data_IF_738573528710
#
_entry.id   IF_738573528710
#
_cell.length_a   1.000
_cell.length_b   1.000
_cell.length_c   1.000
_cell.angle_alpha   90.00
_cell.angle_beta   90.00
_cell.angle_gamma   90.00
#
_symmetry.space_group_name_H-M   'P 1'
#
loop_
_entity.id
_entity.type
_entity.pdbx_description
1 polymer ?
#
# COMPACT_ATOMS: atom_id res chain seq x y z
N UNK A 1 -4.87 -34.67 -18.78
CA UNK A 1 -3.59 -34.14 -19.25
C UNK A 1 -3.61 -33.21 -20.54
N UNK A 2 -3.91 -32.03 -20.24
CA UNK A 2 -4.31 -31.51 -21.82
C UNK A 2 -3.18 -31.22 -22.67
N UNK A 3 -3.16 -30.91 -23.74
CA UNK A 3 -2.31 -30.76 -24.64
C UNK A 3 -2.10 -29.35 -25.33
N UNK A 4 -1.00 -28.93 -25.96
CA UNK A 4 -0.94 -27.44 -26.17
C UNK A 4 -1.37 -27.12 -27.54
N UNK A 5 -2.25 -28.53 -27.95
CA UNK A 5 -3.17 -28.31 -29.28
C UNK A 5 -4.57 -27.30 -28.90
N UNK A 6 -4.92 -27.44 -27.98
CA UNK A 6 -6.18 -27.00 -27.37
C UNK A 6 -6.57 -25.23 -27.27
N UNK A 7 -5.35 -25.00 -27.58
CA UNK A 7 -5.13 -23.03 -27.76
C UNK A 7 -4.60 -22.67 -28.85
N UNK A 8 -5.04 -21.83 -29.18
CA UNK A 8 -4.96 -21.38 -30.52
C UNK A 8 -4.42 -19.71 -30.36
N UNK A 9 -3.98 -19.01 -30.76
CA UNK A 9 -3.82 -17.46 -31.01
C UNK A 9 -5.19 -16.63 -31.41
N UNK A 10 -5.95 -16.08 -31.30
CA UNK A 10 -7.00 -14.68 -31.21
C UNK A 10 -6.68 -14.67 -32.93
N UNK A 11 -7.85 -14.02 -33.65
CA UNK A 11 -7.58 -13.46 -34.77
C UNK A 11 -6.99 -12.14 -34.52
N UNK A 12 -6.32 -12.26 -35.87
CA UNK A 12 -5.57 -10.11 -35.39
C UNK A 12 -6.59 -9.35 -35.03
N UNK A 13 -8.28 -9.56 -35.81
CA UNK A 13 -9.04 -8.22 -34.86
C UNK A 13 -9.14 -8.42 -33.55
N UNK A 14 -9.73 -9.88 -32.96
CA UNK A 14 -9.86 -9.86 -31.31
C UNK A 14 -8.61 -9.60 -30.81
N UNK A 15 -7.17 -9.57 -31.23
CA UNK A 15 -5.84 -8.53 -30.76
C UNK A 15 -5.86 -7.73 -30.59
N UNK A 16 -6.52 -6.60 -31.46
CA UNK A 16 -6.41 -5.46 -31.35
C UNK A 16 -7.78 -5.15 -30.89
N UNK A 17 -8.74 -5.58 -30.53
CA UNK A 17 -9.50 -5.13 -29.36
C UNK A 17 -9.13 -5.55 -27.69
N UNK A 18 -8.13 -6.63 -27.97
CA UNK A 18 -7.38 -7.06 -26.81
C UNK A 18 -6.63 -6.24 -26.15
N UNK A 19 -5.85 -5.43 -27.08
CA UNK A 19 -4.87 -4.05 -27.18
C UNK A 19 -5.44 -2.92 -26.64
N UNK A 20 -6.63 -2.76 -27.18
CA UNK A 20 -7.86 -1.62 -26.63
C UNK A 20 -8.02 -1.66 -24.93
N UNK A 21 -8.92 -3.15 -24.73
CA UNK A 21 -8.85 -3.41 -23.27
C UNK A 21 -7.73 -2.91 -22.09
N UNK A 22 -6.46 -3.58 -22.84
CA UNK A 22 -4.77 -2.79 -22.08
C UNK A 22 -5.42 -1.50 -21.95
N UNK A 23 -5.51 -0.48 -22.56
CA UNK A 23 -5.84 0.83 -22.44
C UNK A 23 -6.26 1.31 -21.74
N UNK A 24 -7.47 0.89 -21.88
CA UNK A 24 -8.91 0.56 -20.80
C UNK A 24 -8.89 0.74 -19.24
N UNK A 25 -7.83 -1.03 -19.24
CA UNK A 25 -7.63 -1.50 -18.14
C UNK A 25 -6.93 -0.46 -16.98
N UNK A 26 -5.86 0.13 -17.69
CA UNK A 26 -4.82 0.95 -17.05
C UNK A 26 -5.14 2.52 -16.78
N UNK A 27 -6.49 2.93 -17.68
CA UNK A 27 -7.68 4.31 -16.82
C UNK A 27 -8.29 3.67 -16.07
N UNK A 28 -8.94 2.52 -15.75
CA UNK A 28 -9.69 2.00 -14.79
C UNK A 28 -8.72 1.85 -13.44
N UNK A 29 -7.61 1.89 -13.61
CA UNK A 29 -6.80 2.08 -12.10
C UNK A 29 -6.45 0.94 -11.19
N UNK A 30 -6.00 0.92 -9.98
CA UNK A 30 -6.76 0.07 -9.10
C UNK A 30 -7.51 -0.59 -8.54
N UNK A 31 -8.42 -0.18 -9.32
CA UNK A 31 -10.24 -0.78 -9.16
C UNK A 31 -10.24 -1.76 -9.60
N UNK A 32 -10.16 -3.06 -8.82
CA UNK A 32 -9.93 -4.21 -9.18
C UNK A 32 -11.32 -5.06 -9.71
N UNK A 33 -12.44 -4.28 -9.04
CA UNK A 33 -13.98 -4.81 -9.56
C UNK A 33 -14.57 -3.78 -10.43
N UNK A 34 -14.00 -2.79 -10.71
CA UNK A 34 -14.16 -2.49 -12.29
C UNK A 34 -13.75 -2.98 -13.11
N UNK A 35 -12.12 -3.26 -12.98
CA UNK A 35 -11.48 -4.52 -13.94
C UNK A 35 -12.44 -5.96 -14.80
N UNK A 36 -12.13 -6.41 -13.48
CA UNK A 36 -12.96 -7.73 -13.48
C UNK A 36 -14.29 -7.92 -14.21
N UNK A 37 -14.92 -6.46 -14.06
CA UNK A 37 -16.25 -5.77 -14.64
C UNK A 37 -16.87 -5.99 -15.93
N UNK A 38 -15.11 -4.96 -16.34
CA UNK A 38 -15.11 -4.84 -17.94
C UNK A 38 -14.62 -6.02 -18.29
N UNK A 39 -13.99 -6.80 -17.69
CA UNK A 39 -13.59 -8.06 -18.80
C UNK A 39 -14.85 -9.11 -19.04
N UNK A 40 -15.05 -9.19 -17.48
CA UNK A 40 -16.54 -10.14 -17.87
C UNK A 40 -17.17 -9.72 -19.18
N UNK A 41 -17.84 -7.91 -19.05
CA UNK A 41 -18.76 -7.55 -20.05
C UNK A 41 -18.26 -7.69 -21.55
N UNK A 42 -16.79 -7.55 -21.58
CA UNK A 42 -16.23 -7.33 -22.89
C UNK A 42 -16.11 -9.26 -23.81
N UNK A 43 -16.41 -10.43 -22.83
CA UNK A 43 -15.81 -11.51 -23.45
C UNK A 43 -17.11 -11.96 -24.28
N UNK A 44 -17.94 -11.99 -24.01
CA UNK A 44 -19.62 -12.57 -24.50
C UNK A 44 -19.04 -11.50 -26.33
N UNK A 45 -18.36 -10.65 -26.62
CA UNK A 45 -18.30 -9.67 -27.62
C UNK A 45 -16.78 -10.14 -28.38
N UNK A 46 -16.02 -11.03 -27.67
CA UNK A 46 -14.38 -11.29 -28.48
C UNK A 46 -14.30 -12.92 -28.83
N UNK A 47 -15.59 -13.66 -28.16
CA UNK A 47 -15.86 -15.09 -28.06
C UNK A 47 -16.94 -15.54 -28.42
N UNK A 48 -17.25 -16.42 -28.72
CA UNK A 48 -18.92 -17.36 -29.07
C UNK A 48 -19.76 -17.78 -27.43
N UNK A 49 -19.03 -16.38 -26.63
CA UNK A 49 -19.87 -17.04 -25.32
C UNK A 49 -21.33 -16.40 -25.27
N UNK A 50 -21.72 -17.16 -24.53
CA UNK A 50 -23.24 -16.68 -23.93
C UNK A 50 -23.22 -15.26 -22.57
N UNK A 51 -22.70 -16.02 -22.17
CA UNK A 51 -21.98 -14.83 -20.83
C UNK A 51 -20.69 -15.28 -20.37
N UNK A 52 -20.26 -14.74 -19.67
CA UNK A 52 -18.74 -14.79 -19.03
C UNK A 52 -18.88 -14.27 -17.09
N UNK A 53 -18.31 -15.10 -16.40
CA UNK A 53 -18.19 -14.76 -15.26
C UNK A 53 -16.42 -14.53 -15.10
N UNK A 54 -16.39 -13.50 -13.82
CA UNK A 54 -14.99 -13.66 -12.96
C UNK A 54 -15.34 -14.34 -11.60
N UNK A 55 -14.58 -15.45 -11.24
CA UNK A 55 -14.46 -16.13 -10.20
C UNK A 55 -13.79 -16.15 -9.15
N UNK A 56 -13.18 -15.57 -7.78
CA UNK A 56 -12.40 -15.54 -6.93
C UNK A 56 -12.43 -16.85 -6.03
N UNK A 57 -11.41 -17.44 -5.26
CA UNK A 57 -11.16 -18.32 -4.79
C UNK A 57 -10.92 -17.84 -2.88
N UNK A 58 -12.18 -18.06 -2.69
CA UNK A 58 -12.01 -17.04 -0.97
C UNK A 58 -12.44 -18.16 0.35
N UNK A 59 -11.37 -18.37 1.01
CA UNK A 59 -11.30 -19.67 1.41
C UNK A 59 -11.58 -21.12 1.12
N UNK A 60 -12.47 -21.82 0.84
CA UNK A 60 -13.42 -22.83 0.87
C UNK A 60 -14.09 -23.08 -0.37
N UNK A 61 -14.88 -21.64 -0.51
CA UNK A 61 -15.69 -21.32 -1.64
C UNK A 61 -14.90 -20.48 -3.04
N UNK A 62 -15.48 -20.39 -4.51
CA UNK A 62 -15.81 -19.80 -5.21
C UNK A 62 -16.74 -19.02 -5.38
N UNK A 63 -15.91 -17.46 -5.34
CA UNK A 63 -17.28 -16.41 -5.12
C UNK A 63 -17.18 -15.84 -6.73
N UNK A 64 -18.30 -15.48 -7.43
CA UNK A 64 -18.68 -15.09 -8.52
C UNK A 64 -18.13 -13.29 -7.99
N UNK A 65 -17.38 -12.53 -8.58
CA UNK A 65 -17.15 -10.99 -8.19
C UNK A 65 -17.73 -9.92 -9.95
N UNK A 66 -17.36 -10.57 -11.14
CA UNK A 66 -18.24 -10.06 -12.16
C UNK A 66 -18.65 -11.08 -12.74
N UNK A 67 -19.74 -11.01 -13.46
CA UNK A 67 -20.41 -11.56 -14.51
C UNK A 67 -21.50 -10.81 -15.28
N UNK A 68 -21.56 -11.14 -16.89
CA UNK A 68 -22.25 -10.78 -17.75
C UNK A 68 -22.74 -11.83 -18.61
N UNK A 69 -23.99 -11.66 -19.26
CA UNK A 69 -25.11 -11.91 -20.35
C UNK A 69 -25.38 -12.60 -19.42
N UNK A 70 -25.41 -14.60 -19.78
CA UNK A 70 -26.58 -15.36 -19.40
C UNK A 70 -26.13 -15.51 -17.62
N UNK A 71 -24.56 -14.88 -17.37
CA UNK A 71 -23.85 -15.20 -16.14
C UNK A 71 -24.59 -14.17 -15.10
N UNK A 72 -25.46 -12.75 -15.54
CA UNK A 72 -24.90 -11.79 -15.19
C UNK A 72 -25.98 -12.28 -13.41
N UNK A 73 -27.07 -12.98 -13.88
CA UNK A 73 -27.41 -13.14 -12.21
C UNK A 73 -26.73 -14.09 -11.15
N UNK A 74 -25.72 -14.49 -11.38
CA UNK A 74 -25.00 -15.02 -10.76
C UNK A 74 -23.80 -14.46 -9.46
N UNK A 75 -24.11 -12.96 -10.72
CA UNK A 75 -22.92 -12.02 -9.35
C UNK A 75 -23.38 -12.29 -7.99
N UNK A 76 -22.46 -12.21 -7.01
CA UNK A 76 -22.13 -12.72 -5.46
C UNK A 76 -22.61 -14.34 -5.22
N UNK A 77 -22.80 -14.99 -6.23
CA UNK A 77 -22.99 -16.70 -5.75
C UNK A 77 -21.72 -16.93 -5.12
N UNK A 78 -21.86 -17.86 -4.36
CA UNK A 78 -21.05 -18.31 -3.35
C UNK A 78 -20.83 -20.00 -3.94
N UNK A 79 -19.76 -20.88 -4.45
CA UNK A 79 -19.80 -22.32 -5.01
C UNK A 79 -18.96 -22.94 -3.91
N UNK A 80 -18.92 -24.13 -3.05
CA UNK A 80 -17.80 -24.64 -2.64
C UNK A 80 -16.82 -25.07 -4.14
N UNK A 81 -15.74 -24.88 -3.44
CA UNK A 81 -14.21 -25.20 -4.02
C UNK A 81 -14.11 -26.22 -4.40
N UNK A 82 -14.27 -26.98 -3.57
CA UNK A 82 -14.52 -28.61 -3.59
C UNK A 82 -15.88 -29.29 -4.29
N UNK A 83 -15.40 -29.86 -5.60
CA UNK A 83 -16.84 -30.57 -6.08
C UNK A 83 -17.00 -29.38 -7.36
N UNK A 84 -16.60 -28.17 -7.81
CA UNK A 84 -16.98 -27.00 -8.71
C UNK A 84 -15.35 -27.51 -9.69
N UNK A 85 -16.21 -27.11 -10.90
CA UNK A 85 -14.87 -27.38 -12.38
C UNK A 85 -14.14 -26.04 -12.01
N UNK A 86 -14.73 -24.57 -11.60
CA UNK A 86 -13.83 -23.87 -11.17
C UNK A 86 -12.68 -23.55 -9.88
N UNK A 87 -13.08 -24.55 -8.75
CA UNK A 87 -12.61 -24.99 -7.82
C UNK A 87 -11.03 -26.03 -8.58
N UNK A 88 -11.32 -26.59 -9.24
CA UNK A 88 -10.61 -27.44 -9.82
C UNK A 88 -9.49 -27.02 -10.69
N UNK A 89 -10.40 -25.74 -11.47
CA UNK A 89 -9.13 -25.05 -12.60
C UNK A 89 -8.05 -23.97 -11.27
N UNK A 90 -9.08 -23.69 -10.19
CA UNK A 90 -7.56 -23.04 -9.33
C UNK A 90 -6.74 -24.20 -8.75
N UNK A 91 -7.31 -25.03 -8.59
CA UNK A 91 -6.14 -26.30 -7.62
C UNK A 91 -5.47 -26.69 -8.65
N UNK A 92 -5.59 -26.95 -9.99
CA UNK A 92 -4.92 -27.62 -10.75
C UNK A 92 -3.82 -26.86 -11.79
N UNK A 93 -4.44 -25.33 -11.73
CA UNK A 93 -3.37 -24.14 -12.27
C UNK A 93 -3.39 -24.53 -13.67
N UNK A 94 -4.67 -25.29 -14.27
CA UNK A 94 -4.61 -25.36 -16.08
C UNK A 94 -6.17 -24.99 -16.17
N UNK A 95 -6.27 -24.55 -17.46
CA UNK A 95 -7.25 -24.26 -18.08
C UNK A 95 -8.47 -25.80 -18.24
N UNK A 96 -9.55 -25.49 -17.89
CA UNK A 96 -10.41 -26.74 -17.43
C UNK A 96 -11.93 -26.28 -18.78
N UNK A 97 -11.81 -27.34 -19.32
CA UNK A 97 -12.81 -27.30 -20.72
C UNK A 97 -14.20 -28.21 -20.74
N UNK A 98 -15.25 -27.85 -20.39
CA UNK A 98 -16.51 -29.00 -20.11
C UNK A 98 -17.19 -28.91 -21.18
N UNK A 99 -17.20 -30.04 -22.41
CA UNK A 99 -17.83 -29.81 -24.23
C UNK A 99 -19.06 -30.13 -23.46
N UNK A 100 -19.68 -31.03 -22.86
CA UNK A 100 -21.43 -30.95 -22.28
C UNK A 100 -21.02 -31.13 -20.77
N UNK A 101 -22.00 -30.27 -20.32
CA UNK A 101 -22.58 -30.29 -18.58
C UNK A 101 -23.25 -31.62 -18.39
N UNK A 102 -23.84 -32.35 -19.35
CA UNK A 102 -25.35 -33.67 -19.19
C UNK A 102 -24.24 -34.46 -18.46
N UNK A 103 -22.92 -34.89 -19.14
CA UNK A 103 -22.27 -35.96 -19.60
C UNK A 103 -21.13 -35.97 -18.54
N UNK A 104 -20.64 -34.72 -18.25
CA UNK A 104 -19.21 -34.01 -17.67
C UNK A 104 -19.11 -34.85 -15.95
N UNK A 105 -18.78 -35.55 -15.44
CA UNK A 105 -19.00 -35.53 -13.83
C UNK A 105 -18.49 -35.14 -12.91
N UNK A 106 -17.39 -34.08 -13.69
CA UNK A 106 -16.73 -32.85 -12.75
C UNK A 106 -17.60 -31.61 -12.65
N UNK A 107 -19.11 -31.68 -13.27
CA UNK A 107 -20.08 -30.28 -13.17
C UNK A 107 -20.92 -30.67 -12.35
N UNK A 108 -21.58 -30.05 -11.63
CA UNK A 108 -22.99 -30.41 -10.87
C UNK A 108 -24.39 -29.58 -12.07
N UNK A 109 -24.62 -31.00 -12.93
CA UNK A 109 -25.90 -31.36 -14.01
C UNK A 109 -26.62 -30.15 -13.68
N UNK A 110 -27.84 -30.45 -12.57
CA UNK A 110 -28.87 -29.29 -12.29
C UNK A 110 -28.38 -28.43 -11.83
N UNK A 111 -27.51 -27.76 -11.50
CA UNK A 111 -27.32 -26.31 -11.45
C UNK A 111 -26.52 -25.88 -12.77
N UNK A 112 -26.05 -26.69 -13.67
CA UNK A 112 -26.27 -25.99 -15.05
C UNK A 112 -27.09 -26.02 -15.68
N UNK A 113 -28.54 -26.81 -15.59
CA UNK A 113 -29.59 -27.08 -16.47
C UNK A 113 -30.04 -25.20 -15.39
N UNK A 114 -29.87 -24.84 -14.25
CA UNK A 114 -30.79 -23.83 -13.93
C UNK A 114 -30.42 -22.88 -14.69
N UNK A 115 -29.41 -22.39 -15.47
CA UNK A 115 -29.08 -21.62 -16.01
C UNK A 115 -28.62 -21.38 -17.72
N UNK A 116 -28.43 -22.83 -17.93
CA UNK A 116 -29.00 -22.72 -19.40
C UNK A 116 -27.53 -23.16 -19.97
N UNK A 117 -26.40 -23.64 -18.71
CA UNK A 117 -25.05 -23.72 -19.40
C UNK A 117 -25.32 -25.34 -19.95
N UNK A 118 -24.39 -25.48 -21.39
CA UNK A 118 -24.49 -26.62 -22.12
C UNK A 118 -22.73 -26.96 -22.06
N UNK A 119 -22.11 -25.89 -21.91
CA UNK A 119 -20.53 -26.29 -22.42
C UNK A 119 -19.63 -25.00 -22.05
N UNK A 120 -18.44 -24.76 -21.60
CA UNK A 120 -17.86 -23.87 -20.79
C UNK A 120 -16.53 -24.19 -20.47
N UNK A 121 -15.62 -22.83 -20.38
CA UNK A 121 -13.86 -22.75 -20.80
C UNK A 121 -13.88 -21.96 -19.71
N UNK A 122 -13.16 -22.38 -18.39
CA UNK A 122 -12.49 -22.42 -17.48
C UNK A 122 -11.05 -22.04 -16.98
N UNK A 123 -10.69 -20.64 -17.43
CA UNK A 123 -9.01 -20.48 -17.54
C UNK A 123 -8.35 -19.50 -16.21
N UNK A 124 -7.63 -20.27 -15.72
CA UNK A 124 -7.25 -19.88 -14.24
C UNK A 124 -6.65 -18.35 -14.23
N UNK A 125 -7.16 -17.54 -13.14
CA UNK A 125 -5.96 -15.90 -13.17
C UNK A 125 -4.79 -16.69 -11.90
N UNK A 126 -4.23 -16.79 -12.79
CA UNK A 126 -2.23 -17.62 -12.57
C UNK A 126 -1.06 -16.28 -12.21
N UNK A 127 -0.61 -15.78 -11.60
CA UNK A 127 0.52 -14.46 -11.34
C UNK A 127 1.72 -15.05 -10.19
N UNK A 128 2.21 -14.77 -10.83
CA UNK A 128 3.76 -15.56 -9.85
C UNK A 128 3.74 -16.96 -9.15
N UNK A 129 3.03 -17.89 -10.13
CA UNK A 129 2.61 -19.30 -9.31
C UNK A 129 1.88 -19.16 -8.65
N UNK A 130 0.85 -18.11 -8.61
CA UNK A 130 -0.57 -17.98 -7.19
C UNK A 130 -1.54 -17.71 -8.36
N UNK A 131 -2.41 -18.99 -8.36
CA UNK A 131 -3.72 -19.17 -8.93
C UNK A 131 -5.18 -18.59 -7.99
N UNK A 132 -5.53 -17.12 -8.05
CA UNK A 132 -6.53 -16.77 -7.08
C UNK A 132 -7.73 -16.82 -7.35
N UNK A 133 -7.98 -17.71 -8.72
CA UNK A 133 -9.63 -17.37 -9.23
C UNK A 133 -9.15 -17.62 -11.05
N UNK A 134 -11.18 -17.85 -11.53
CA UNK A 134 -10.94 -18.04 -12.91
C UNK A 134 -11.42 -16.98 -13.77
N UNK A 135 -11.36 -16.83 -14.88
CA UNK A 135 -11.78 -16.09 -16.07
C UNK A 135 -13.06 -17.31 -16.38
N UNK A 136 -14.15 -17.53 -16.51
CA UNK A 136 -14.98 -18.79 -17.52
C UNK A 136 -15.83 -17.93 -18.36
N UNK A 137 -16.07 -18.77 -19.33
CA UNK A 137 -17.45 -18.25 -20.53
C UNK A 137 -18.04 -19.55 -20.73
N UNK A 138 -19.19 -19.01 -20.97
CA UNK A 138 -20.19 -20.06 -20.62
C UNK A 138 -20.78 -20.18 -22.19
N UNK A 139 -21.64 -21.07 -22.99
CA UNK A 139 -22.69 -21.57 -23.98
C UNK A 139 -23.73 -22.44 -23.73
N UNK A 140 -24.98 -22.16 -24.38
CA UNK A 140 -25.92 -23.12 -24.55
C UNK A 140 -26.04 -24.25 -25.21
N UNK A 141 -24.67 -24.38 -26.15
CA UNK A 141 -24.54 -25.30 -27.30
C UNK A 141 -23.82 -26.25 -26.80
N UNK A 142 -24.08 -27.40 -27.30
CA UNK A 142 -22.46 -28.72 -26.89
C UNK A 142 -21.50 -28.49 -27.59
N UNK A 143 -19.96 -28.20 -27.09
CA UNK A 143 -19.20 -27.74 -27.86
C UNK A 143 -18.86 -26.20 -28.03
N UNK A 144 -19.47 -25.18 -27.65
CA UNK A 144 -19.57 -23.98 -28.27
C UNK A 144 -17.66 -23.27 -28.34
N UNK A 145 -16.90 -23.75 -27.47
CA UNK A 145 -15.52 -23.06 -27.97
C UNK A 145 -14.76 -23.61 -28.91
N UNK A 146 -13.89 -22.55 -29.67
CA UNK A 146 -12.86 -23.39 -30.29
C UNK A 146 -11.50 -22.84 -29.77
N UNK A 147 -10.40 -23.34 -30.12
CA UNK A 147 -8.86 -23.06 -29.70
C UNK A 147 -8.41 -21.76 -29.47
N UNK A 148 -9.29 -20.61 -30.75
CA UNK A 148 -9.08 -19.43 -30.31
C UNK A 148 -9.60 -18.72 -29.50
N UNK A 149 -10.97 -18.91 -28.71
CA UNK A 149 -11.89 -18.35 -27.77
C UNK A 149 -10.97 -19.09 -26.44
N UNK A 150 -10.10 -20.07 -26.03
CA UNK A 150 -9.33 -20.39 -25.17
C UNK A 150 -7.71 -19.35 -25.45
N UNK A 151 -7.66 -19.25 -26.78
CA UNK A 151 -6.33 -18.34 -27.10
C UNK A 151 -7.25 -16.51 -26.09
N UNK A 152 -8.24 -16.61 -26.39
CA UNK A 152 -8.92 -14.88 -26.02
C UNK A 152 -8.96 -15.29 -24.66
N UNK A 153 -9.54 -15.83 -23.54
CA UNK A 153 -9.74 -15.97 -22.33
C UNK A 153 -8.33 -16.07 -21.83
N UNK A 154 -6.83 -16.77 -22.23
CA UNK A 154 -5.56 -16.58 -21.51
C UNK A 154 -4.99 -15.43 -21.16
N UNK A 155 -5.38 -14.69 -22.81
CA UNK A 155 -4.51 -13.41 -22.69
C UNK A 155 -5.38 -11.81 -21.67
N UNK A 156 -6.81 -12.30 -21.67
CA UNK A 156 -7.95 -11.83 -20.97
C UNK A 156 -7.57 -11.39 -19.26
N UNK A 157 -7.49 -13.10 -19.12
CA UNK A 157 -6.92 -13.70 -17.78
C UNK A 157 -5.74 -13.15 -17.43
N UNK A 158 -4.54 -12.88 -18.07
CA UNK A 158 -3.40 -12.43 -17.90
C UNK A 158 -3.67 -10.96 -17.58
N UNK A 159 -5.07 -9.87 -18.10
CA UNK A 159 -4.59 -8.75 -18.07
C UNK A 159 -5.47 -8.61 -16.65
N UNK A 160 -6.07 -9.84 -15.89
CA UNK A 160 -6.77 -9.36 -14.61
C UNK A 160 -5.94 -9.89 -13.92
N UNK A 161 -5.23 -11.04 -13.82
CA UNK A 161 -3.89 -11.20 -13.42
C UNK A 161 -2.91 -10.23 -12.91
N UNK A 162 -2.71 -9.51 -13.79
CA UNK A 162 -1.06 -8.07 -13.63
C UNK A 162 -1.83 -7.33 -13.14
N UNK A 163 -3.21 -6.59 -13.11
CA UNK A 163 -3.56 -5.58 -12.05
C UNK A 163 -4.34 -5.97 -10.45
N UNK A 164 -4.67 -7.36 -10.74
CA UNK A 164 -4.47 -7.88 -9.35
C UNK A 164 -3.15 -7.70 -8.77
N UNK A 165 -1.41 -7.88 -9.07
CA UNK A 165 -0.85 -8.41 -8.48
C UNK A 165 -0.59 -6.74 -8.61
N UNK A 166 -0.95 -5.38 -9.28
CA UNK A 166 -0.44 -3.91 -9.01
C UNK A 166 -1.24 -3.37 -7.64
N UNK A 167 -2.41 -4.59 -7.34
CA UNK A 167 -3.61 -3.29 -6.54
C UNK A 167 -3.12 -3.97 -4.91
N UNK A 168 -2.33 -5.23 -4.92
CA UNK A 168 -2.05 -5.83 -4.19
C UNK A 168 -0.27 -5.51 -3.69
N UNK A 169 0.09 -5.16 -4.16
CA UNK A 169 1.25 -4.15 -4.24
C UNK A 169 1.18 -3.10 -3.72
N UNK A 170 0.58 -2.11 -4.40
CA UNK A 170 -0.04 -1.13 -3.83
C UNK A 170 -0.61 -0.92 -2.42
N UNK A 171 -1.23 -1.69 -1.98
CA UNK A 171 -1.53 -2.04 -0.58
C UNK A 171 -0.88 -2.55 0.97
N UNK A 172 0.07 -3.11 -0.03
CA UNK A 172 1.15 -4.01 0.94
C UNK A 172 1.94 -2.58 1.01
N UNK A 173 1.99 -1.42 -0.25
CA UNK A 173 2.93 -0.30 0.28
C UNK A 173 2.79 0.24 0.96
N UNK A 174 0.91 0.52 1.05
CA UNK A 174 0.18 1.78 2.29
C UNK A 174 0.34 1.49 2.88
N UNK A 175 0.21 -0.20 3.71
CA UNK A 175 0.24 -1.04 5.10
C UNK A 175 1.81 -0.89 5.64
N UNK A 176 2.77 -0.69 4.44
CA UNK A 176 4.51 -0.14 5.18
C UNK A 176 4.53 1.22 5.58
N UNK A 177 3.72 1.80 4.57
CA UNK A 177 3.95 3.55 5.05
C UNK A 177 2.99 3.54 6.45
N UNK A 178 1.98 3.05 6.34
CA UNK A 178 1.02 3.38 7.59
C UNK A 178 1.70 2.52 8.96
N UNK A 179 2.83 1.63 9.01
CA UNK A 179 3.13 0.70 9.78
C UNK A 179 4.33 1.78 10.22
N UNK A 180 5.44 2.65 9.07
CA UNK A 180 6.60 2.67 9.44
C UNK A 180 6.61 4.68 9.21
N UNK A 181 5.78 5.39 8.63
CA UNK A 181 5.60 6.73 8.96
C UNK A 181 4.59 7.54 9.51
N UNK A 182 4.30 8.04 9.58
CA UNK A 182 3.67 9.12 10.42
C UNK A 182 2.70 9.81 9.72
N UNK A 183 0.82 9.70 9.16
CA UNK A 183 0.53 9.83 8.15
C UNK A 183 0.02 11.32 8.22
N UNK A 184 -0.07 12.07 9.33
CA UNK A 184 0.49 13.86 9.64
C UNK A 184 1.31 14.20 8.42
N UNK A 185 2.77 14.00 9.28
CA UNK A 185 4.16 14.82 8.76
C UNK A 185 4.66 14.00 7.33
N UNK A 186 4.40 13.09 7.15
CA UNK A 186 5.00 11.89 6.38
C UNK A 186 6.51 11.45 6.85
N UNK A 187 6.80 11.57 7.55
CA UNK A 187 7.92 11.36 8.76
C UNK A 187 8.13 9.90 8.84
N UNK A 188 9.06 9.08 9.24
CA UNK A 188 9.31 7.76 9.76
C UNK A 188 8.75 8.05 11.23
N UNK A 189 7.98 7.06 11.76
CA UNK A 189 7.32 7.23 12.93
C UNK A 189 8.20 6.71 14.26
N UNK A 190 7.50 6.52 15.24
CA UNK A 190 8.65 5.94 16.45
C UNK A 190 9.17 4.32 16.08
N UNK A 191 7.98 3.48 15.39
CA UNK A 191 8.44 2.42 15.17
C UNK A 191 10.19 2.29 14.24
N UNK A 192 9.92 2.99 13.18
CA UNK A 192 11.09 3.36 12.01
C UNK A 192 12.03 3.77 12.48
N UNK A 193 11.87 4.64 13.98
CA UNK A 193 13.06 5.48 14.75
C UNK A 193 13.64 4.59 15.18
N UNK A 194 13.18 3.67 16.37
CA UNK A 194 14.29 3.11 17.00
C UNK A 194 14.49 1.87 15.90
N UNK A 195 13.78 1.26 14.88
CA UNK A 195 14.60 0.33 13.93
C UNK A 195 16.39 0.92 13.36
N UNK A 196 15.62 2.22 12.71
CA UNK A 196 17.36 2.58 12.32
C UNK A 196 18.09 3.30 13.04
N UNK A 197 18.01 3.43 14.70
CA UNK A 197 18.95 3.56 15.60
C UNK A 197 19.48 2.06 15.84
N UNK A 198 18.90 1.54 16.53
CA UNK A 198 19.31 -0.12 16.42
C UNK A 198 20.57 -0.20 15.17
N UNK A 199 20.30 0.33 14.03
CA UNK A 199 20.68 -0.53 13.03
C UNK A 199 22.41 0.59 12.67
N UNK A 200 21.81 1.95 12.96
CA UNK A 200 23.10 2.89 13.19
C UNK A 200 24.20 2.64 14.43
N UNK A 201 23.59 2.44 15.42
CA UNK A 201 24.41 2.16 16.77
C UNK A 201 25.26 0.56 16.43
N UNK A 202 24.79 -0.17 15.51
CA UNK A 202 25.63 -1.13 15.60
C UNK A 202 26.52 -1.25 14.85
N UNK A 203 26.50 -0.31 13.61
CA UNK A 203 27.62 0.34 12.52
C UNK A 203 28.39 1.10 12.92
N UNK A 204 28.39 2.32 13.93
CA UNK A 204 29.01 2.76 14.80
C UNK A 204 30.14 2.37 15.61
N UNK A 205 29.21 1.47 16.27
CA UNK A 205 30.07 0.12 17.35
C UNK A 205 31.34 -0.62 16.60
N UNK A 206 31.13 -1.61 15.22
CA UNK A 206 31.65 -1.80 14.60
C UNK A 206 32.89 -1.17 14.06
N UNK A 207 32.37 0.30 13.58
CA UNK A 207 33.44 0.64 12.85
C UNK A 207 34.23 1.93 13.98
N UNK A 208 33.75 1.55 15.26
CA UNK A 208 34.97 2.48 16.17
C UNK A 208 34.51 3.96 15.92
N UNK A 209 33.08 4.32 15.55
CA UNK A 209 32.77 5.41 15.03
C UNK A 209 31.48 6.55 16.73
N UNK A 210 30.97 7.31 15.73
CA UNK A 210 30.15 8.10 16.82
C UNK A 210 29.02 8.54 15.98
N UNK A 211 27.78 8.31 17.23
CA UNK A 211 26.64 8.85 16.69
C UNK A 211 25.45 9.45 17.72
N UNK A 212 25.14 10.73 16.85
CA UNK A 212 24.29 11.75 17.92
C UNK A 212 22.79 11.44 17.45
N UNK A 213 21.84 11.50 18.77
CA UNK A 213 20.82 11.62 19.00
C UNK A 213 20.17 12.74 19.36
N UNK A 214 19.13 13.46 18.56
CA UNK A 214 18.10 14.84 18.98
C UNK A 214 17.13 13.99 19.39
N UNK A 215 16.31 14.77 20.84
CA UNK A 215 15.61 14.07 20.81
C UNK A 215 15.11 15.50 21.04
N UNK A 216 13.82 15.84 20.79
CA UNK A 216 13.13 17.23 20.46
C UNK A 216 11.50 17.14 20.76
N UNK A 217 11.25 18.11 21.16
CA UNK A 217 10.01 18.56 21.66
C UNK A 217 9.50 20.00 21.12
N UNK A 218 8.26 20.17 20.80
CA UNK A 218 8.09 21.50 20.09
C UNK A 218 7.80 22.07 21.35
N UNK A 219 7.60 23.61 21.22
CA UNK A 219 7.36 24.35 22.14
C UNK A 219 5.97 25.13 21.88
N UNK A 220 4.86 24.43 22.89
CA UNK A 220 3.89 25.72 22.48
C UNK A 220 2.50 25.18 21.45
N UNK A 221 2.89 23.93 20.94
CA UNK A 221 1.70 23.67 20.12
C UNK A 221 0.65 23.63 21.19
N UNK A 222 0.48 23.14 22.59
CA UNK A 222 -0.95 22.95 23.01
C UNK A 222 -2.21 24.73 23.25
N UNK A 223 -1.11 25.92 23.32
CA UNK A 223 -1.53 27.29 23.49
C UNK A 223 -2.10 27.47 21.51
N UNK A 224 -1.05 26.96 20.56
CA UNK A 224 -2.04 26.88 19.18
C UNK A 224 -3.04 26.03 18.92
N UNK A 225 -3.08 24.97 19.70
CA UNK A 225 -4.71 24.29 19.33
C UNK A 225 -5.83 24.58 20.12
N UNK A 226 -5.44 25.37 21.34
CA UNK A 226 -6.30 26.00 22.27
C UNK A 226 -7.06 27.42 21.74
N UNK A 227 -6.36 27.96 21.18
CA UNK A 227 -6.63 29.65 20.56
C UNK A 227 -7.19 29.20 19.13
N UNK A 228 -6.33 28.45 18.16
CA UNK A 228 -6.40 28.24 16.65
C UNK A 228 -7.34 27.20 16.41
N UNK A 229 -7.29 26.23 17.24
CA UNK A 229 -7.92 24.44 16.72
C UNK A 229 -6.99 23.92 16.27
N UNK A 230 -7.12 22.44 16.49
CA UNK A 230 -6.39 21.26 15.94
C UNK A 230 -5.80 21.57 14.54
N UNK A 231 -6.58 22.07 13.56
CA UNK A 231 -6.21 22.66 11.88
C UNK A 231 -4.89 23.61 12.09
N UNK A 232 -4.39 24.05 13.37
CA UNK A 232 -3.78 24.92 12.91
C UNK A 232 -2.25 24.71 13.97
N UNK A 233 -2.13 23.53 14.79
CA UNK A 233 -1.25 22.73 15.17
C UNK A 233 -1.32 21.17 14.30
N UNK A 234 -1.85 20.75 13.66
CA UNK A 234 -1.74 20.09 12.42
C UNK A 234 -0.92 21.07 10.76
N UNK A 235 -1.23 22.04 11.15
CA UNK A 235 -0.31 22.85 10.03
C UNK A 235 1.53 23.56 10.72
N UNK A 236 1.12 23.44 11.84
CA UNK A 236 2.44 23.19 13.05
C UNK A 236 3.48 22.90 12.83
N UNK A 237 2.81 21.26 12.77
CA UNK A 237 3.50 20.11 13.02
C UNK A 237 4.03 19.76 11.30
N UNK A 238 3.47 20.01 10.71
CA UNK A 238 3.82 19.86 9.40
C UNK A 238 5.02 20.40 8.69
N UNK A 239 4.68 21.87 9.17
CA UNK A 239 5.99 23.24 9.17
C UNK A 239 7.06 22.77 9.81
N UNK A 240 6.88 22.38 10.62
CA UNK A 240 8.19 21.83 11.68
C UNK A 240 8.62 20.67 10.70
N UNK A 241 8.00 19.62 10.96
CA UNK A 241 8.78 18.61 9.85
C UNK A 241 9.46 18.76 8.66
N UNK A 242 8.52 19.62 7.95
CA UNK A 242 9.50 20.26 7.00
C UNK A 242 10.74 20.98 6.53
N UNK A 243 10.85 22.22 7.83
CA UNK A 243 11.64 22.83 8.17
C UNK A 243 12.75 21.90 8.71
N UNK A 244 12.75 20.78 9.30
CA UNK A 244 13.49 20.01 9.98
C UNK A 244 14.40 18.70 8.66
N UNK A 245 13.55 18.26 7.68
CA UNK A 245 13.47 17.80 6.53
C UNK A 245 14.51 18.93 5.59
N UNK A 246 14.43 20.09 5.58
CA UNK A 246 15.14 21.06 4.99
C UNK A 246 16.75 21.29 5.20
N UNK A 247 16.84 21.13 7.10
CA UNK A 247 18.13 21.10 7.17
C UNK A 247 18.85 20.13 7.43
N UNK A 248 18.71 18.79 7.98
CA UNK A 248 19.50 17.67 8.03
C UNK A 248 19.87 17.26 6.43
N UNK A 249 21.18 16.39 6.97
CA UNK A 249 21.86 15.68 5.68
C UNK A 249 21.11 14.33 5.28
N UNK A 250 20.91 13.96 4.01
CA UNK A 250 20.31 12.88 3.17
C UNK A 250 20.58 11.59 4.42
N UNK A 251 22.36 11.42 5.05
CA UNK A 251 22.38 10.20 5.64
C UNK A 251 21.31 10.26 7.28
N UNK A 252 21.15 11.74 7.49
CA UNK A 252 20.14 11.23 8.84
C UNK A 252 18.77 11.44 8.81
N UNK A 253 18.28 10.85 9.87
CA UNK A 253 17.19 10.30 10.13
C UNK A 253 16.18 11.03 10.93
N UNK A 254 15.07 11.50 10.70
CA UNK A 254 14.36 12.89 10.92
C UNK A 254 13.00 11.75 11.63
N UNK A 255 12.63 11.89 12.61
CA UNK A 255 11.36 10.95 12.90
C UNK A 255 9.74 11.73 13.44
N UNK A 256 8.60 11.17 14.04
CA UNK A 256 8.31 11.82 14.77
C UNK A 256 7.45 10.55 15.86
N UNK A 257 7.85 11.07 17.19
CA UNK A 257 8.11 9.83 18.02
C UNK A 257 6.62 10.04 18.68
N UNK A 258 6.32 11.52 18.71
CA UNK A 258 4.75 11.51 19.76
C UNK A 258 4.24 12.85 18.66
N UNK A 259 2.99 13.25 20.11
CA UNK A 259 2.41 14.52 19.28
C UNK A 259 2.79 15.76 18.91
N UNK A 260 3.82 15.63 20.12
CA UNK A 260 4.48 17.24 19.56
C UNK A 260 6.24 16.51 19.76
N UNK A 261 6.13 15.24 20.06
CA UNK A 261 7.86 15.07 19.60
C UNK A 261 8.67 14.35 18.73
N UNK A 262 9.66 14.91 18.44
CA UNK A 262 10.35 14.60 17.53
C UNK A 262 11.66 13.67 17.70
N UNK A 263 12.08 12.94 16.85
CA UNK A 263 13.76 12.54 17.12
C UNK A 263 14.47 12.56 15.64
N UNK A 264 15.64 12.58 15.90
CA UNK A 264 17.33 13.16 15.20
C UNK A 264 17.99 11.85 15.10
N UNK A 265 18.20 11.13 14.15
CA UNK A 265 19.48 10.29 14.09
C UNK A 265 20.42 11.09 13.39
N UNK A 266 22.02 11.32 13.62
CA UNK A 266 22.89 11.91 13.27
C UNK A 266 24.46 10.62 13.37
N UNK A 267 24.07 10.09 11.78
CA UNK A 267 25.67 9.00 11.98
C UNK A 267 26.57 9.82 11.09
N UNK A 268 27.58 8.89 12.05
CA UNK A 268 28.98 9.08 11.72
C UNK A 268 29.41 10.56 11.89
N UNK A 269 29.18 11.26 13.11
CA UNK A 269 29.50 12.55 13.74
C UNK A 269 30.84 12.45 14.24
N UNK A 270 31.88 13.99 14.12
CA UNK A 270 32.97 14.01 14.76
C UNK A 270 33.06 13.83 16.51
N UNK A 271 31.84 14.01 16.90
CA UNK A 271 31.94 14.27 18.42
C UNK A 271 30.86 14.92 18.42
N UNK A 272 30.86 15.61 19.65
CA UNK A 272 29.30 16.48 20.29
C UNK A 272 28.90 17.64 19.98
N UNK A 273 29.83 18.74 19.39
CA UNK A 273 30.11 19.94 18.75
C UNK A 273 29.28 19.84 17.41
N UNK A 274 29.56 18.55 16.64
CA UNK A 274 28.95 18.66 15.70
C UNK A 274 27.17 18.47 15.50
N UNK A 275 26.87 17.66 16.79
CA UNK A 275 25.85 17.34 17.24
C UNK A 275 24.88 18.64 18.05
N UNK A 276 25.53 19.44 18.43
CA UNK A 276 25.39 20.28 18.73
C UNK A 276 24.88 22.03 17.64
N UNK A 277 26.04 21.93 16.66
CA UNK A 277 25.97 22.55 15.72
C UNK A 277 24.86 22.32 14.73
N UNK A 278 24.57 21.00 14.44
CA UNK A 278 22.70 20.64 13.57
C UNK A 278 22.18 20.88 14.76
N UNK A 279 21.88 20.67 15.79
CA UNK A 279 20.86 21.30 17.00
C UNK A 279 20.32 22.50 17.06
N UNK A 280 21.37 23.88 16.94
CA UNK A 280 21.13 24.91 17.09
C UNK A 280 20.80 25.39 15.89
N UNK A 281 20.81 24.72 14.69
CA UNK A 281 20.71 24.88 13.02
C UNK A 281 19.48 24.51 13.05
N UNK A 282 18.99 23.14 13.53
CA UNK A 282 17.20 22.80 13.50
C UNK A 282 16.78 23.79 14.17
N UNK A 283 17.43 23.61 15.66
CA UNK A 283 16.15 25.14 16.25
C UNK A 283 15.88 26.76 15.83
N UNK A 284 16.67 26.80 15.14
CA UNK A 284 17.27 28.18 14.31
C UNK A 284 15.89 28.28 13.37
N UNK A 285 15.94 27.45 12.28
CA UNK A 285 15.39 26.92 11.19
C UNK A 285 14.13 26.75 11.53
N UNK A 286 13.52 26.06 12.65
CA UNK A 286 12.53 26.23 12.85
C UNK A 286 11.57 26.61 13.63
N UNK A 287 12.56 28.24 14.60
CA UNK A 287 12.02 29.03 15.08
C UNK A 287 11.38 30.00 14.05
N UNK A 288 12.29 29.85 13.09
CA UNK A 288 11.21 31.17 12.02
C UNK A 288 10.17 31.79 12.09
N UNK A 289 9.70 33.02 11.94
CA UNK A 289 8.20 32.82 11.93
C UNK A 289 7.43 32.06 10.46
N UNK A 290 6.39 31.43 10.96
CA UNK A 290 5.26 30.78 10.34
C UNK A 290 4.32 31.11 9.78
N UNK A 291 3.28 31.62 8.44
CA UNK A 291 1.97 32.21 8.11
C UNK A 291 1.14 30.86 8.20
N UNK A 292 0.31 31.47 9.15
CA UNK A 292 -1.59 30.14 8.77
C UNK A 292 -2.60 31.47 8.93
N UNK A 293 -3.39 31.00 7.63
CA UNK A 293 -4.17 31.85 7.36
C UNK A 293 -4.13 33.22 7.55
N UNK A 294 -3.06 33.70 7.33
CA UNK A 294 -2.41 35.02 7.05
C UNK A 294 -1.98 35.42 9.09
N UNK A 295 -1.91 34.91 9.64
CA UNK A 295 -1.35 35.05 11.08
C UNK A 295 -0.06 34.79 11.06
N UNK A 296 0.97 35.44 11.66
CA UNK A 296 1.94 34.67 12.29
C UNK A 296 1.97 34.12 13.71
N UNK A 297 2.65 32.79 12.90
CA UNK A 297 2.46 31.94 14.20
C UNK A 297 3.75 31.63 14.77
N UNK A 298 4.41 31.93 16.07
CA UNK A 298 5.77 31.25 16.46
C UNK A 298 5.78 29.87 16.84
N UNK A 299 6.44 29.14 15.95
CA UNK A 299 7.29 28.41 16.80
C UNK A 299 8.20 27.92 17.23
N UNK A 300 8.86 27.02 18.22
CA UNK A 300 9.93 26.55 18.45
C UNK A 300 10.01 25.22 19.08
N UNK A 301 11.70 25.20 19.38
CA UNK A 301 11.66 23.31 19.83
C UNK A 301 12.74 23.81 20.76
N UNK A 302 12.43 22.70 21.81
CA UNK A 302 13.72 22.07 23.00
C UNK A 302 14.51 20.91 22.27
N UNK A 303 15.34 21.02 22.43
CA UNK A 303 16.38 20.02 21.89
C UNK A 303 17.31 19.71 22.55
N UNK A 304 17.45 17.83 22.77
CA UNK A 304 18.31 17.33 23.96
C UNK A 304 19.35 16.72 23.08
N UNK A 305 20.64 16.33 23.17
CA UNK A 305 21.32 15.46 22.98
C UNK A 305 22.07 14.23 23.41
N UNK A 306 22.29 13.28 23.20
CA UNK A 306 22.61 12.13 23.58
C UNK A 306 23.74 11.78 22.34
N UNK A 307 25.37 11.40 22.73
CA UNK A 307 26.45 10.92 21.60
C UNK A 307 26.90 9.82 21.99
N UNK A 308 26.76 8.35 21.05
CA UNK A 308 27.42 6.96 21.37
C UNK A 308 28.98 7.53 20.84
N UNK A 309 30.16 7.33 21.82
CA UNK A 309 29.87 6.51 22.95
C UNK A 309 29.79 6.94 24.21
N UNK A 310 30.17 8.23 24.51
CA UNK A 310 30.29 8.76 25.07
C UNK A 310 29.31 9.36 26.48
N UNK A 311 27.74 8.81 25.91
CA UNK A 311 26.75 8.93 26.76
C UNK A 311 25.91 7.73 27.10
N UNK A 312 26.95 6.74 26.56
CA UNK A 312 26.56 5.07 26.71
C UNK A 312 26.54 4.64 25.32
N UNK A 313 26.38 3.35 25.45
CA UNK A 313 26.58 2.30 24.37
C UNK A 313 25.71 1.43 24.01
N UNK A 314 24.53 1.75 25.06
CA UNK A 314 22.99 0.91 25.17
C UNK A 314 21.88 1.87 24.50
N UNK A 315 21.18 1.39 23.61
CA UNK A 315 20.06 2.30 23.29
C UNK A 315 19.29 3.52 24.09
N UNK A 316 18.76 2.12 24.99
CA UNK A 316 18.15 3.20 26.13
C UNK A 316 18.47 4.05 26.86
N UNK A 317 19.79 4.01 27.15
CA UNK A 317 20.72 4.89 27.57
C UNK A 317 20.59 5.67 27.18
N UNK A 318 21.20 6.08 25.68
CA UNK A 318 21.00 7.16 24.95
C UNK A 318 19.83 8.29 24.76
N UNK A 319 18.52 7.12 25.15
CA UNK A 319 17.66 7.87 24.50
C UNK A 319 17.30 8.90 26.04
N UNK A 320 17.68 8.11 26.91
CA UNK A 320 17.38 8.66 28.46
C UNK A 320 18.18 9.66 28.47
N UNK A 321 19.40 9.81 28.12
CA UNK A 321 20.20 10.99 28.19
C UNK A 321 19.77 12.06 26.95
N UNK A 322 19.46 11.79 26.11
CA UNK A 322 19.45 12.89 25.44
C UNK A 322 17.74 13.30 25.65
N UNK A 323 16.67 12.51 26.36
CA UNK A 323 14.99 13.19 26.87
C UNK A 323 15.22 14.17 28.03
N UNK A 324 16.70 13.86 29.31
CA UNK A 324 16.87 14.32 30.26
C UNK A 324 17.78 15.78 29.66
N UNK A 325 18.52 15.85 28.74
CA UNK A 325 18.80 16.83 28.22
C UNK A 325 17.79 17.77 27.44
N UNK A 326 16.51 17.16 26.93
CA UNK A 326 15.79 17.99 25.92
C UNK A 326 15.04 18.61 27.21
N UNK A 327 14.61 17.58 28.74
CA UNK A 327 13.91 17.94 29.66
C UNK A 327 14.45 19.90 30.51
N UNK A 328 15.69 19.42 30.25
CA UNK A 328 16.98 20.74 31.16
C UNK A 328 17.00 21.74 30.02
N UNK A 329 16.97 21.65 28.72
CA UNK A 329 16.46 23.05 28.15
C UNK A 329 15.29 23.81 28.11
N UNK A 330 14.04 22.91 28.56
CA UNK A 330 12.83 23.20 27.86
C UNK A 330 12.63 23.58 29.28
N UNK A 331 13.00 23.49 30.60
CA UNK A 331 13.14 24.20 32.21
C UNK A 331 13.78 25.25 32.00
N UNK A 332 15.02 25.63 31.30
CA UNK A 332 15.41 26.75 31.35
C UNK A 332 14.96 28.03 30.92
N UNK A 333 14.20 27.51 29.62
CA UNK A 333 13.21 28.29 28.78
C UNK A 333 11.97 28.99 29.40
N UNK A 334 12.19 30.41 30.00
CA UNK A 334 11.04 31.26 30.46
C UNK A 334 9.58 30.32 29.42
N UNK A 335 8.54 30.13 30.68
CA UNK A 335 7.53 30.10 29.87
C UNK A 335 7.08 31.39 28.95
N UNK A 336 7.17 31.46 27.99
CA UNK A 336 6.16 32.39 27.02
C UNK A 336 5.21 32.24 26.81
N UNK A 337 4.56 32.50 28.45
CA UNK A 337 2.96 33.22 28.34
C UNK A 337 3.21 34.17 27.81
N UNK A 338 2.66 34.20 26.46
CA UNK A 338 1.80 35.68 25.67
C UNK A 338 1.63 36.51 26.55
N UNK A 339 3.00 37.56 27.01
CA UNK A 339 2.34 39.21 27.40
C UNK A 339 2.07 39.53 25.66
N UNK A 340 0.92 39.51 25.07
CA UNK A 340 0.05 40.27 24.28
C UNK A 340 0.75 41.78 24.86
N UNK A 341 1.70 42.45 24.27
CA UNK A 341 1.45 44.10 24.45
C UNK A 341 -0.03 44.73 23.60
N UNK A 342 -0.64 44.41 24.54
CA UNK A 342 -1.92 45.26 24.42
C UNK A 342 -1.55 46.67 24.90
N UNK A 343 -0.68 47.27 23.90
CA UNK A 343 -0.65 48.73 23.88
C UNK A 343 0.05 49.41 22.66
N UNK A 344 -1.22 50.63 22.26
CA UNK A 344 -0.95 51.58 21.20
C UNK A 344 -0.86 51.59 19.98
#
# INVERSE_FOLDING_TARGET
>A
MYQSSDIANPPPETLLRIIAAQTEIARLGLDLGSVMAYVADLMPRLTRAAGAAVELAEGDDMVYRAASGNAAGMLGLRLRRSGSLSGRCVTEGEMLRCVDSEIDPRVDRDACRRVGLRSMLVMPLTHLDTTVGVLKVMSPSVDGFSPADAGTLRLMAGLIAAAMFHAARNEANELYLRATHDALTGLPNRALFYDRLRQSMHAALRGNGRLGILNIDMDGLKPINDVLGHRAGDAALRETATRMMGVVRRSDTVARLGGDEFGVILPNIRGRDDAQTQSDRLARQVGAPFEFEGRPLALGVSVGIAVLPDDGTEMDALIEHADQAMYEVKRSRPHRAQRDDVTA
#
